data_IF_833410340198
#
_entry.id   IF_833410340198
#
_cell.length_a   1.000
_cell.length_b   1.000
_cell.length_c   1.000
_cell.angle_alpha   90.00
_cell.angle_beta   90.00
_cell.angle_gamma   90.00
#
_symmetry.space_group_name_H-M   'P 1'
#
loop_
_entity.id
_entity.type
_entity.pdbx_description
1 polymer ?
#
# COMPACT_ATOMS: atom_id res chain seq x y z
N UNK A 1 30.96 0.64 4.60
CA UNK A 1 30.39 1.14 3.14
C UNK A 1 30.18 -0.15 1.83
N UNK A 2 29.45 0.17 1.68
CA UNK A 2 28.57 -1.47 0.62
C UNK A 2 29.26 -1.24 -0.65
N UNK A 3 29.60 -2.20 -0.96
CA UNK A 3 30.96 -2.62 -2.01
C UNK A 3 30.23 -3.07 -2.77
N UNK A 4 28.33 -3.80 -2.61
CA UNK A 4 28.20 -3.98 -3.96
C UNK A 4 26.09 -3.57 -3.57
N UNK A 5 26.10 -2.23 -4.82
CA UNK A 5 24.66 -2.13 -4.60
C UNK A 5 23.68 -3.51 -4.09
N UNK A 6 22.82 -3.06 -3.26
CA UNK A 6 21.83 -3.84 -3.04
C UNK A 6 20.56 -4.15 -4.01
N UNK A 7 20.12 -5.26 -4.65
CA UNK A 7 19.63 -5.84 -5.46
C UNK A 7 17.77 -5.55 -4.89
N UNK A 8 17.03 -4.83 -5.90
CA UNK A 8 15.35 -4.74 -5.02
C UNK A 8 14.85 -6.59 -5.30
N UNK A 9 15.33 -7.44 -5.89
CA UNK A 9 14.48 -8.75 -6.09
C UNK A 9 14.43 -9.12 -4.85
N UNK A 10 15.55 -9.74 -3.94
CA UNK A 10 15.28 -10.00 -2.98
C UNK A 10 14.00 -9.81 -1.98
N UNK A 11 13.98 -8.30 -1.42
CA UNK A 11 13.74 -8.04 -0.55
C UNK A 11 11.84 -7.73 -1.40
N UNK A 12 11.30 -7.62 -3.11
CA UNK A 12 10.47 -8.04 -3.42
C UNK A 12 9.89 -9.47 -2.98
N UNK A 13 10.87 -10.27 -3.29
CA UNK A 13 10.12 -11.66 -3.61
C UNK A 13 9.90 -11.68 -1.63
N UNK A 14 10.53 -11.33 -0.48
CA UNK A 14 9.90 -11.50 0.59
C UNK A 14 9.16 -10.41 1.14
N UNK A 15 8.78 -9.43 0.44
CA UNK A 15 7.48 -9.06 0.34
C UNK A 15 6.22 -9.80 -0.22
N UNK A 16 6.43 -10.41 -1.13
CA UNK A 16 5.31 -11.42 -1.82
C UNK A 16 5.45 -12.32 -0.94
N UNK A 17 6.43 -12.90 0.03
CA UNK A 17 6.01 -13.68 1.00
C UNK A 17 5.07 -13.85 2.12
N UNK A 18 5.68 -12.20 2.31
CA UNK A 18 4.97 -11.90 3.45
C UNK A 18 3.55 -11.54 3.12
N UNK A 19 3.35 -11.08 2.28
CA UNK A 19 1.90 -11.04 1.51
C UNK A 19 1.22 -12.40 1.77
N UNK A 20 1.71 -13.29 1.21
CA UNK A 20 1.16 -14.45 1.26
C UNK A 20 1.03 -14.86 2.69
N UNK A 21 1.32 -14.55 3.57
CA UNK A 21 0.92 -15.34 4.48
C UNK A 21 0.44 -13.87 5.67
N UNK A 22 -0.31 -12.76 5.29
CA UNK A 22 -1.10 -12.02 5.62
C UNK A 22 -0.14 -10.98 6.52
N UNK A 23 0.81 -11.35 6.58
CA UNK A 23 1.75 -10.46 7.24
C UNK A 23 2.36 -9.02 6.56
N UNK A 24 1.23 -8.16 6.88
CA UNK A 24 1.07 -7.60 5.51
C UNK A 24 1.92 -6.16 6.16
N UNK A 25 1.86 -5.95 7.32
CA UNK A 25 3.34 -4.63 7.76
C UNK A 25 4.56 -5.19 7.38
N UNK A 26 5.54 -6.28 7.47
CA UNK A 26 6.22 -6.78 6.87
C UNK A 26 6.35 -6.96 5.65
N UNK A 27 4.99 -7.63 4.94
CA UNK A 27 5.86 -6.93 3.59
C UNK A 27 5.55 -5.52 2.79
N UNK A 28 4.97 -5.05 3.50
CA UNK A 28 5.13 -3.29 2.82
C UNK A 28 6.48 -2.82 3.29
N UNK A 29 7.18 -3.06 4.55
CA UNK A 29 8.80 -2.57 4.75
C UNK A 29 9.66 -3.46 3.41
N UNK A 30 9.43 -4.58 3.69
CA UNK A 30 9.93 -5.33 2.00
C UNK A 30 9.90 -4.46 0.87
N UNK A 31 8.93 -4.22 0.38
CA UNK A 31 8.88 -3.74 -0.99
C UNK A 31 9.60 -2.52 -0.53
N UNK A 32 9.08 -1.30 0.31
CA UNK A 32 9.43 -0.17 0.52
C UNK A 32 11.17 -0.60 0.11
N UNK A 33 11.76 -1.41 0.68
CA UNK A 33 13.39 -1.56 1.39
C UNK A 33 13.63 -1.72 -0.70
N UNK A 34 12.65 -2.62 -1.12
CA UNK A 34 13.27 -2.88 -2.82
C UNK A 34 13.05 -1.90 -3.39
N UNK A 35 11.88 -0.76 -3.34
CA UNK A 35 12.18 0.32 -3.96
C UNK A 35 13.36 1.42 -3.45
N UNK A 36 13.62 1.08 -1.77
CA UNK A 36 14.89 1.97 -2.03
C UNK A 36 16.28 1.88 -1.97
N UNK A 37 15.99 0.75 -2.93
CA UNK A 37 17.03 -0.34 -3.69
C UNK A 37 17.45 0.37 -5.24
N UNK A 38 16.05 0.33 -5.80
CA UNK A 38 16.11 0.67 -7.06
C UNK A 38 15.08 1.79 -7.27
N UNK A 39 14.83 2.84 -6.96
CA UNK A 39 13.66 3.40 -7.29
C UNK A 39 12.41 3.27 -8.11
N UNK A 40 12.97 2.87 -9.51
CA UNK A 40 12.46 2.79 -10.76
C UNK A 40 11.66 1.07 -10.68
N UNK A 41 11.94 0.55 -9.39
CA UNK A 41 11.78 -0.91 -9.70
C UNK A 41 10.02 -1.46 -9.84
N UNK A 42 9.63 -1.20 -10.74
CA UNK A 42 8.31 -1.11 -11.20
C UNK A 42 7.04 -2.32 -10.78
N UNK A 43 8.28 -3.35 -10.56
CA UNK A 43 6.71 -4.53 -9.65
C UNK A 43 6.91 -4.29 -8.10
N UNK A 44 8.29 -3.56 -7.81
CA UNK A 44 7.83 -3.50 -6.32
C UNK A 44 6.92 -2.51 -6.09
N UNK A 45 7.09 -1.51 -7.21
CA UNK A 45 5.40 -0.14 -6.87
C UNK A 45 4.17 -1.21 -7.06
N UNK A 46 4.13 -1.87 -8.26
CA UNK A 46 2.94 -2.76 -8.61
C UNK A 46 2.55 -3.57 -7.13
N UNK A 47 3.38 -4.25 -6.83
CA UNK A 47 3.35 -4.89 -5.56
C UNK A 47 2.47 -4.34 -4.35
N UNK A 48 3.37 -3.42 -4.10
CA UNK A 48 2.93 -2.30 -3.44
C UNK A 48 1.52 -1.76 -2.87
N UNK A 49 1.32 -1.13 -4.61
CA UNK A 49 -0.35 -1.39 -4.50
C UNK A 49 -1.28 -2.11 -4.78
N UNK A 50 -1.47 -3.07 -4.71
CA UNK A 50 -1.64 -4.05 -4.83
C UNK A 50 -2.17 -4.59 -3.14
N UNK A 51 -0.93 -4.62 -2.26
CA UNK A 51 -0.93 -4.50 -0.70
C UNK A 51 -2.07 -3.46 0.03
N UNK A 52 -1.77 -2.58 -0.79
CA UNK A 52 -2.71 -1.09 0.07
C UNK A 52 -3.81 -1.75 -0.23
N UNK A 53 -4.23 -2.34 -1.64
CA UNK A 53 -5.45 -2.35 -1.74
C UNK A 53 -6.14 -3.70 -1.09
N UNK A 54 -4.94 -4.38 -0.62
CA UNK A 54 -5.97 -5.75 -0.10
C UNK A 54 -6.02 -5.22 1.44
N UNK A 55 -5.04 -3.82 2.43
CA UNK A 55 -5.67 -3.41 3.23
C UNK A 55 -6.34 -2.82 3.72
N UNK A 56 -6.80 -1.97 2.47
CA UNK A 56 -7.73 -1.09 2.15
C UNK A 56 -8.92 -1.80 2.29
N UNK A 57 -9.24 -3.46 1.54
CA UNK A 57 -10.28 -4.15 2.39
C UNK A 57 -10.58 -4.85 3.31
N UNK A 58 -9.64 -4.94 3.73
CA UNK A 58 -9.48 -5.45 5.33
C UNK A 58 -10.31 -4.76 6.28
N UNK A 59 -9.84 -3.39 5.91
CA UNK A 59 -9.88 -2.18 7.23
C UNK A 59 -11.71 -2.26 6.60
N UNK A 60 -12.10 -2.07 5.62
CA UNK A 60 -13.91 -2.12 5.26
C UNK A 60 -14.55 -3.17 6.32
N UNK A 61 -13.55 -4.15 5.33
CA UNK A 61 -14.05 -5.25 5.97
C UNK A 61 -14.48 -5.50 7.57
N UNK A 62 -13.69 -4.41 8.24
CA UNK A 62 -13.55 -4.55 10.10
C UNK A 62 -14.57 -3.57 10.63
N UNK A 63 -14.31 -2.45 9.41
CA UNK A 63 -15.75 -1.48 9.89
C UNK A 63 -16.82 -2.09 9.67
N UNK A 64 -17.48 -2.86 8.66
CA UNK A 64 -18.95 -3.07 8.16
C UNK A 64 -18.91 -4.44 9.69
N UNK A 65 -17.83 -4.86 10.47
CA UNK A 65 -18.41 -6.08 10.95
C UNK A 65 -18.50 -5.17 12.41
N UNK A 66 -17.82 -3.84 12.48
CA UNK A 66 -17.67 -3.15 13.69
C UNK A 66 -19.19 -2.57 14.17
N UNK A 67 -20.01 -2.50 15.55
CA UNK A 67 -20.99 -1.86 15.90
C UNK A 67 -20.66 -0.21 16.01
N UNK A 68 -21.70 0.42 14.80
CA UNK A 68 -21.62 1.59 15.18
C UNK A 68 -21.66 2.77 16.37
N UNK A 69 -20.62 3.51 16.92
CA UNK A 69 -20.84 4.26 18.01
C UNK A 69 -21.32 5.37 17.62
N UNK A 70 -21.22 5.91 18.16
CA UNK A 70 -21.25 7.79 18.02
C UNK A 70 -20.74 8.20 17.07
N UNK A 71 -21.85 8.99 16.37
CA UNK A 71 -21.02 9.74 15.27
C UNK A 71 -20.02 10.79 15.32
N UNK A 72 -18.88 10.54 14.63
CA UNK A 72 -17.74 11.25 14.42
C UNK A 72 -17.55 11.31 13.35
N UNK A 73 -16.59 12.09 12.96
CA UNK A 73 -16.46 12.55 11.18
C UNK A 73 -15.36 11.98 10.80
N UNK A 74 -15.59 11.22 9.64
CA UNK A 74 -14.80 10.24 8.64
C UNK A 74 -13.52 11.09 8.23
N UNK A 75 -13.03 10.82 7.58
CA UNK A 75 -11.45 11.18 6.84
C UNK A 75 -12.44 11.55 5.29
N UNK A 76 -11.95 12.60 4.85
CA UNK A 76 -12.50 13.00 3.82
C UNK A 76 -11.73 11.69 2.78
N UNK A 77 -12.85 11.46 1.33
CA UNK A 77 -12.14 10.73 0.45
C UNK A 77 -10.77 11.21 -0.10
N UNK A 78 -10.35 10.13 -0.35
CA UNK A 78 -9.10 9.88 -0.97
C UNK A 78 -8.86 10.89 -2.53
N UNK A 79 -8.03 12.02 -2.31
CA UNK A 79 -7.87 12.67 -3.62
C UNK A 79 -7.17 12.08 -4.48
N UNK A 80 -6.52 10.62 -4.64
CA UNK A 80 -6.09 10.14 -5.59
C UNK A 80 -6.76 9.29 -6.47
N UNK A 81 -8.48 8.81 -5.53
CA UNK A 81 -9.09 8.45 -6.38
C UNK A 81 -10.00 8.88 -7.36
N UNK A 82 -9.49 10.05 -7.19
CA UNK A 82 -9.85 10.36 -8.94
C UNK A 82 -9.01 10.87 -9.51
N UNK A 83 -8.56 10.27 -9.76
CA UNK A 83 -8.25 10.61 -10.59
C UNK A 83 -8.04 11.17 -11.10
N UNK A 84 -8.71 10.82 -11.05
CA UNK A 84 -8.85 12.02 -10.84
C UNK A 84 -9.17 12.93 -11.26
N UNK A 85 -9.24 12.50 -11.34
CA UNK A 85 -9.78 13.83 -11.19
C UNK A 85 -9.92 14.16 -11.45
N UNK A 86 -10.48 14.05 -10.95
CA UNK A 86 -10.34 14.95 -11.55
C UNK A 86 -11.30 15.28 -11.19
N UNK A 87 -10.79 15.12 -10.76
CA UNK A 87 -11.23 16.14 -10.61
C UNK A 87 -11.45 16.73 -9.97
N UNK A 88 -11.72 16.49 -10.27
CA UNK A 88 -11.83 17.43 -9.72
C UNK A 88 -12.33 17.47 -9.92
N UNK A 89 -12.50 17.70 -9.65
CA UNK A 89 -13.02 18.59 -9.31
C UNK A 89 -13.43 18.82 -9.14
N UNK A 90 -12.93 18.63 -9.12
CA UNK A 90 -13.45 19.30 -8.80
C UNK A 90 -13.98 20.10 -8.47
N UNK A 91 -13.98 19.82 -8.12
CA UNK A 91 -14.34 20.21 -7.82
C UNK A 91 -14.85 21.07 -7.66
N UNK A 92 -15.06 21.64 -7.59
CA UNK A 92 -15.21 21.99 -7.29
C UNK A 92 -15.50 23.17 -7.25
#
# INVERSE_FOLDING_TARGET
>A
IQEFPELPEPYNNLGVLHAAQGNYHAATTAFLLAIQARPNYKIAHQNLGDLYTAMAQQAYAKAKAVQAGPALLPLPAPAASTTTTTNIRAVR
#
